data_IF_233661167802
#
_entry.id   IF_233661167802
#
_cell.length_a   1.000
_cell.length_b   1.000
_cell.length_c   1.000
_cell.angle_alpha   90.00
_cell.angle_beta   90.00
_cell.angle_gamma   90.00
#
_symmetry.space_group_name_H-M   'P 1'
#
loop_
_entity.id
_entity.type
_entity.pdbx_description
1 polymer ?
#
# COMPACT_ATOMS: atom_id res chain seq x y z
N UNK A 1 -11.81 -55.06 33.73
CA UNK A 1 -11.73 -55.22 32.58
C UNK A 1 -10.98 -53.83 32.45
N UNK A 2 -9.80 -53.36 31.74
CA UNK A 2 -8.85 -52.16 32.22
C UNK A 2 -9.65 -51.48 30.83
N UNK A 3 -9.71 -50.16 31.03
CA UNK A 3 -10.43 -49.44 29.63
C UNK A 3 -9.16 -49.17 29.47
N UNK A 4 -8.76 -49.67 27.72
CA UNK A 4 -7.81 -49.39 26.83
C UNK A 4 -8.65 -47.57 25.95
N UNK A 5 -7.92 -46.82 26.10
CA UNK A 5 -8.28 -45.44 25.48
C UNK A 5 -8.19 -45.82 23.80
N UNK A 6 -9.52 -45.38 23.50
CA UNK A 6 -9.33 -45.45 22.35
C UNK A 6 -8.04 -44.31 21.49
N UNK A 7 -7.58 -44.67 20.06
CA UNK A 7 -6.36 -44.31 19.78
C UNK A 7 -6.58 -42.77 19.24
N UNK A 8 -8.10 -42.38 18.88
CA UNK A 8 -7.95 -40.77 18.44
C UNK A 8 -7.80 -39.86 19.99
N UNK A 9 -7.88 -40.63 21.32
CA UNK A 9 -7.84 -40.04 22.96
C UNK A 9 -6.31 -40.04 22.97
N UNK A 10 -5.57 -40.82 22.65
CA UNK A 10 -4.05 -40.95 23.22
C UNK A 10 -3.62 -39.91 21.81
N UNK A 11 -4.02 -39.91 20.90
CA UNK A 11 -2.98 -38.85 19.77
C UNK A 11 -3.82 -37.40 20.39
N UNK A 12 -4.92 -36.95 20.93
CA UNK A 12 -5.39 -36.09 21.58
C UNK A 12 -4.20 -35.66 22.99
N UNK A 13 -3.96 -36.51 23.55
CA UNK A 13 -3.83 -36.89 24.90
C UNK A 13 -2.18 -36.21 24.70
N UNK A 14 -1.33 -36.84 23.53
CA UNK A 14 -0.03 -36.65 22.94
C UNK A 14 0.07 -35.15 22.88
N UNK A 15 -0.90 -34.75 22.06
CA UNK A 15 -1.36 -33.32 21.23
C UNK A 15 -0.87 -32.40 22.45
N UNK A 16 -1.73 -32.50 23.86
CA UNK A 16 -1.99 -31.41 24.85
C UNK A 16 -0.50 -31.68 25.43
N UNK A 17 0.27 -32.88 25.53
CA UNK A 17 1.22 -33.22 26.03
C UNK A 17 2.86 -32.21 26.12
N UNK A 18 2.60 -32.33 24.14
CA UNK A 18 3.61 -31.33 23.64
C UNK A 18 3.17 -29.93 23.48
N UNK A 19 2.38 -29.25 23.37
CA UNK A 19 2.12 -27.93 24.04
C UNK A 19 2.60 -27.72 25.49
N UNK A 20 1.97 -28.51 26.38
CA UNK A 20 2.20 -28.19 28.08
C UNK A 20 3.67 -28.38 28.13
N UNK A 21 4.95 -28.85 27.44
CA UNK A 21 6.16 -29.16 27.76
C UNK A 21 6.90 -27.96 26.59
N UNK A 22 6.11 -27.83 26.09
CA UNK A 22 6.52 -26.44 25.22
C UNK A 22 6.47 -24.82 26.13
N UNK A 23 5.45 -24.99 26.81
CA UNK A 23 5.19 -23.68 27.74
C UNK A 23 5.91 -23.99 29.15
N UNK A 24 6.63 -25.24 29.83
CA UNK A 24 7.22 -25.49 30.41
C UNK A 24 8.36 -24.76 30.22
N UNK A 25 9.30 -25.45 28.66
CA UNK A 25 10.54 -25.03 28.53
C UNK A 25 10.66 -23.67 27.59
N UNK A 26 9.74 -22.98 27.13
CA UNK A 26 9.62 -21.91 26.33
C UNK A 26 9.23 -20.86 27.03
N UNK A 27 9.05 -20.89 28.62
CA UNK A 27 8.29 -19.58 29.43
C UNK A 27 9.63 -18.79 30.04
N UNK A 28 10.69 -18.45 29.55
CA UNK A 28 12.16 -17.47 29.93
C UNK A 28 12.59 -17.31 28.50
N UNK A 29 12.03 -16.66 27.43
CA UNK A 29 12.91 -15.46 26.99
C UNK A 29 12.11 -14.87 26.00
N UNK A 30 11.52 -13.49 27.65
CA UNK A 30 11.43 -12.02 26.83
C UNK A 30 11.98 -11.72 25.62
N UNK A 31 11.43 -11.15 25.02
CA UNK A 31 12.02 -10.35 22.98
C UNK A 31 13.58 -9.43 23.74
N UNK A 32 14.82 -10.29 23.74
CA UNK A 32 15.85 -9.86 23.57
C UNK A 32 16.32 -9.85 21.95
N UNK A 33 16.14 -8.67 21.64
CA UNK A 33 17.21 -7.84 20.40
C UNK A 33 18.06 -9.03 19.63
N UNK A 34 17.54 -9.46 18.92
CA UNK A 34 18.00 -10.77 17.43
C UNK A 34 19.04 -10.03 16.73
N UNK A 35 20.10 -9.66 17.44
CA UNK A 35 21.55 -9.29 16.98
C UNK A 35 21.82 -10.56 16.68
N UNK A 36 21.81 -11.77 15.43
CA UNK A 36 22.74 -12.52 15.33
C UNK A 36 24.20 -12.05 14.05
N UNK A 37 25.02 -12.41 14.34
CA UNK A 37 25.94 -13.11 14.43
C UNK A 37 26.55 -13.88 13.44
N UNK A 38 27.40 -13.61 12.62
CA UNK A 38 28.12 -14.00 12.45
C UNK A 38 29.61 -13.90 12.96
N UNK A 39 30.35 -14.38 13.93
CA UNK A 39 31.33 -15.36 13.76
C UNK A 39 32.49 -15.44 13.69
N UNK A 40 33.24 -15.43 14.70
CA UNK A 40 34.82 -15.29 14.40
C UNK A 40 35.08 -15.19 15.62
N UNK A 41 35.62 -16.07 16.69
CA UNK A 41 35.64 -16.34 18.51
C UNK A 41 37.53 -15.60 18.57
N UNK A 42 37.96 -14.34 18.80
CA UNK A 42 39.18 -14.78 19.75
C UNK A 42 39.06 -14.59 21.56
N UNK A 43 39.11 -15.88 22.27
CA UNK A 43 39.05 -15.44 23.69
C UNK A 43 40.27 -14.96 23.72
N UNK A 44 40.19 -13.39 25.10
CA UNK A 44 41.71 -13.59 25.96
C UNK A 44 40.80 -13.29 27.05
N UNK A 45 40.73 -14.32 28.50
CA UNK A 45 40.89 -13.93 29.56
C UNK A 45 42.36 -12.94 29.92
N UNK A 46 41.70 -11.68 30.29
CA UNK A 46 42.96 -11.22 31.58
C UNK A 46 42.02 -10.38 32.57
N UNK A 47 42.40 -11.16 33.90
CA UNK A 47 42.49 -10.78 35.20
C UNK A 47 43.77 -9.87 35.08
N UNK A 48 43.66 -8.62 35.88
CA UNK A 48 45.20 -8.53 37.10
C UNK A 48 45.82 -7.06 36.34
N UNK A 49 45.55 -6.31 37.46
CA UNK A 49 46.66 -5.43 38.02
C UNK A 49 47.94 -5.61 37.51
N UNK A 50 48.64 -4.44 36.85
CA UNK A 50 49.90 -3.68 37.16
C UNK A 50 49.70 -2.55 36.66
N UNK A 51 50.48 -1.76 37.01
CA UNK A 51 51.63 -0.22 36.87
C UNK A 51 52.49 -0.99 35.83
N UNK A 52 52.84 -0.83 34.83
CA UNK A 52 54.50 0.07 34.58
C UNK A 52 53.93 0.58 33.11
N UNK A 53 55.20 2.12 33.36
CA UNK A 53 55.67 2.95 31.82
C UNK A 53 56.54 2.16 31.19
N UNK A 54 55.98 2.30 29.70
CA UNK A 54 57.12 2.47 29.33
C UNK A 54 57.05 3.03 27.76
N UNK A 55 57.74 3.61 27.21
CA UNK A 55 57.53 5.19 26.04
C UNK A 55 57.99 3.85 24.53
N UNK A 56 56.83 4.03 23.49
CA UNK A 56 57.47 3.13 22.54
C UNK A 56 56.02 3.71 21.49
N UNK A 57 56.65 4.37 20.39
CA UNK A 57 56.66 4.47 19.25
C UNK A 57 56.37 3.45 18.15
N UNK A 58 54.86 3.05 18.24
CA UNK A 58 54.85 2.04 17.10
C UNK A 58 53.68 2.94 15.75
N UNK A 59 54.26 3.90 15.27
CA UNK A 59 54.47 4.04 13.62
C UNK A 59 53.79 2.54 12.95
N UNK A 60 52.64 3.32 12.12
CA UNK A 60 52.37 1.97 11.04
C UNK A 60 52.00 0.76 10.97
N UNK A 61 51.13 0.43 11.56
CA UNK A 61 50.25 -0.77 10.95
C UNK A 61 49.31 -0.27 9.99
N UNK A 62 49.52 0.33 9.03
CA UNK A 62 49.26 0.75 7.74
C UNK A 62 48.68 -1.04 7.08
N UNK A 63 48.56 -2.47 8.01
CA UNK A 63 48.64 -3.70 7.37
C UNK A 63 47.56 -3.91 6.38
N UNK A 64 47.71 -3.72 4.80
CA UNK A 64 46.89 -3.32 3.76
C UNK A 64 45.51 -4.67 3.89
N UNK A 65 45.05 -3.97 4.66
CA UNK A 65 43.05 -4.52 4.06
C UNK A 65 42.78 -4.79 2.74
N UNK A 66 42.97 -5.80 2.85
CA UNK A 66 42.45 -6.78 1.28
C UNK A 66 41.57 -5.31 0.55
N UNK A 67 42.04 -5.58 -0.87
CA UNK A 67 41.05 -4.72 -1.90
C UNK A 67 38.82 -5.16 -1.75
N UNK A 68 39.56 -6.34 -1.22
CA UNK A 68 37.87 -7.16 -1.13
C UNK A 68 37.37 -6.47 -0.38
N UNK A 69 37.62 -6.23 0.98
CA UNK A 69 37.33 -5.81 2.32
C UNK A 69 37.46 -4.28 2.23
N UNK A 70 38.06 -3.67 1.93
CA UNK A 70 37.65 -2.22 1.37
C UNK A 70 36.63 -1.85 0.66
N UNK A 71 36.05 -2.43 -0.39
CA UNK A 71 34.79 -2.82 -1.49
C UNK A 71 33.84 -3.36 -0.55
N UNK A 72 34.24 -4.02 0.20
CA UNK A 72 32.87 -4.38 0.75
C UNK A 72 32.22 -3.27 2.35
N UNK A 73 33.49 -2.77 2.89
CA UNK A 73 33.25 -1.23 3.55
C UNK A 73 32.54 -0.35 3.32
N UNK A 74 32.87 -0.28 1.64
CA UNK A 74 32.73 0.68 1.36
C UNK A 74 30.97 0.31 0.50
N UNK A 75 30.85 -0.94 0.06
CA UNK A 75 29.40 -0.91 -0.02
C UNK A 75 28.42 -1.13 1.01
N UNK A 76 28.72 -1.61 1.99
CA UNK A 76 27.83 -1.38 3.45
C UNK A 76 27.51 -0.04 3.94
N UNK A 77 28.76 1.11 3.53
CA UNK A 77 28.64 2.21 3.98
C UNK A 77 27.94 3.03 2.69
N UNK A 78 27.83 2.42 1.98
CA UNK A 78 26.51 3.02 0.42
C UNK A 78 25.30 2.97 0.97
N UNK A 79 25.22 1.35 1.31
CA UNK A 79 23.37 1.21 2.14
C UNK A 79 23.11 1.39 3.05
N UNK A 80 24.05 1.96 4.06
CA UNK A 80 23.55 2.83 5.41
C UNK A 80 23.51 3.85 4.88
N UNK A 81 23.82 5.02 4.01
CA UNK A 81 23.64 6.05 3.45
C UNK A 81 22.55 6.28 2.55
N UNK A 82 22.15 4.96 1.65
CA UNK A 82 21.01 4.73 0.95
C UNK A 82 19.89 5.44 1.90
N UNK A 83 20.11 4.09 3.21
CA UNK A 83 18.82 3.73 3.56
C UNK A 83 18.22 4.99 4.72
N UNK A 84 19.53 5.84 5.43
CA UNK A 84 19.04 6.76 6.06
C UNK A 84 18.80 7.81 5.06
N UNK A 85 19.19 8.28 3.87
CA UNK A 85 18.44 9.48 2.66
C UNK A 85 17.30 9.02 2.81
N UNK A 86 17.14 7.07 2.48
CA UNK A 86 15.34 7.09 2.77
C UNK A 86 14.69 7.59 3.72
N UNK A 87 15.26 7.30 5.54
CA UNK A 87 14.21 7.34 6.16
C UNK A 87 14.10 8.84 6.38
N UNK A 88 15.18 9.82 6.14
CA UNK A 88 15.19 11.40 6.01
C UNK A 88 13.81 11.93 5.16
N UNK A 89 14.03 11.59 3.75
CA UNK A 89 12.97 11.75 2.78
C UNK A 89 11.43 11.16 3.25
N UNK A 90 11.55 10.20 3.84
CA UNK A 90 10.16 9.52 4.83
C UNK A 90 9.63 10.61 5.22
N UNK A 91 10.39 10.94 6.22
CA UNK A 91 10.12 11.91 7.47
C UNK A 91 9.82 13.03 7.51
N UNK A 92 10.24 13.86 6.40
CA UNK A 92 9.64 14.94 5.60
C UNK A 92 8.80 14.83 4.82
N UNK A 93 8.15 13.39 4.05
CA UNK A 93 7.15 13.45 3.21
C UNK A 93 5.86 12.61 4.23
N UNK A 94 6.24 12.12 4.84
CA UNK A 94 5.05 11.70 5.80
C UNK A 94 3.77 12.59 6.00
N UNK A 95 4.09 13.49 6.29
CA UNK A 95 2.62 14.69 7.08
C UNK A 95 2.12 15.17 5.34
N UNK A 96 2.95 15.16 4.05
CA UNK A 96 2.30 15.44 3.14
C UNK A 96 1.38 14.51 2.33
N UNK A 97 1.72 13.43 2.39
CA UNK A 97 1.26 11.64 2.31
C UNK A 97 0.26 11.80 3.40
N UNK A 98 0.08 11.93 4.62
CA UNK A 98 -1.20 11.93 5.00
C UNK A 98 -2.46 12.48 4.83
N UNK A 99 -1.76 14.25 4.73
CA UNK A 99 -2.94 15.01 4.34
C UNK A 99 -3.64 14.31 2.53
N UNK A 100 -2.87 14.56 1.77
CA UNK A 100 -3.08 13.58 0.37
C UNK A 100 -3.95 13.10 0.80
N UNK A 101 -4.19 11.89 1.31
CA UNK A 101 -4.40 10.53 2.02
C UNK A 101 -5.74 11.06 2.32
N UNK A 102 -5.86 12.05 3.27
CA UNK A 102 -7.34 12.22 3.84
C UNK A 102 -8.18 13.15 2.79
N UNK A 103 -7.50 13.92 1.75
CA UNK A 103 -8.14 14.33 0.80
C UNK A 103 -8.45 13.48 -0.17
N UNK A 104 -7.54 12.47 -0.41
CA UNK A 104 -8.38 11.53 -1.78
C UNK A 104 -9.65 10.69 -0.72
N UNK A 105 -9.31 10.32 0.35
CA UNK A 105 -10.60 9.95 1.12
C UNK A 105 -11.78 11.34 1.64
N UNK A 106 -11.44 12.37 1.53
CA UNK A 106 -12.38 13.27 1.61
C UNK A 106 -13.16 13.27 -0.07
N UNK A 107 -12.38 13.02 -0.95
CA UNK A 107 -12.77 13.10 -2.48
C UNK A 107 -13.48 12.27 -2.79
N UNK A 108 -13.13 10.98 -2.50
CA UNK A 108 -14.29 9.66 -2.15
C UNK A 108 -16.13 9.65 -2.00
N UNK A 109 -15.71 10.07 -0.88
CA UNK A 109 -16.65 10.70 0.33
C UNK A 109 -18.21 11.72 -0.28
N UNK A 110 -17.20 12.72 -1.08
CA UNK A 110 -18.29 13.94 -1.77
C UNK A 110 -18.26 13.68 -3.38
N UNK A 111 -18.04 12.32 -3.98
CA UNK A 111 -17.98 12.03 -5.14
C UNK A 111 -19.20 12.59 -5.86
N UNK A 112 -20.13 12.13 -5.01
CA UNK A 112 -21.36 12.48 -5.62
C UNK A 112 -22.26 13.75 -4.87
N UNK A 113 -22.11 13.80 -3.83
CA UNK A 113 -22.60 16.00 -3.69
C UNK A 113 -21.87 16.78 -4.16
N UNK A 114 -20.50 16.24 -4.66
CA UNK A 114 -19.50 17.39 -5.88
C UNK A 114 -20.36 17.79 -7.19
N UNK A 115 -21.23 16.30 -7.39
CA UNK A 115 -21.72 16.19 -9.15
C UNK A 115 -20.44 16.11 -9.91
N UNK A 116 -19.58 15.25 -9.35
CA UNK A 116 -18.24 14.71 -10.23
C UNK A 116 -16.89 15.90 -10.46
N UNK A 117 -17.23 17.04 -9.48
CA UNK A 117 -16.09 17.88 -9.67
C UNK A 117 -14.77 17.23 -8.85
N UNK A 118 -15.19 16.91 -7.74
CA UNK A 118 -14.10 15.94 -7.06
C UNK A 118 -13.48 14.90 -8.35
N UNK A 119 -13.96 14.35 -8.89
CA UNK A 119 -13.35 13.25 -10.37
C UNK A 119 -12.11 14.14 -10.55
N UNK A 120 -11.90 15.17 -10.66
CA UNK A 120 -11.25 16.45 -11.50
C UNK A 120 -10.09 16.31 -10.38
N UNK A 121 -10.38 16.37 -9.01
CA UNK A 121 -9.26 16.18 -8.04
C UNK A 121 -8.41 14.61 -7.90
N UNK A 122 -9.70 13.43 -7.97
CA UNK A 122 -8.95 12.32 -7.82
C UNK A 122 -7.67 11.70 -9.35
N UNK A 123 -8.14 12.50 -10.72
CA UNK A 123 -7.46 12.55 -11.62
C UNK A 123 -6.44 13.23 -11.44
N UNK A 124 -6.39 14.58 -11.16
CA UNK A 124 -5.01 15.03 -10.80
C UNK A 124 -4.16 14.40 -9.72
N UNK A 125 -4.66 13.66 -8.68
CA UNK A 125 -4.19 12.80 -7.87
C UNK A 125 -3.44 11.79 -8.60
N UNK A 126 -3.82 11.13 -9.18
CA UNK A 126 -3.09 9.77 -10.12
C UNK A 126 -2.63 10.65 -11.05
N UNK A 127 -2.28 11.34 -11.71
CA UNK A 127 -1.27 12.47 -12.71
C UNK A 127 -0.40 12.71 -11.62
N UNK A 128 -0.51 13.18 -10.54
CA UNK A 128 0.71 13.24 -9.54
C UNK A 128 1.38 12.50 -9.36
N UNK A 129 0.40 11.48 -8.62
CA UNK A 129 0.84 10.10 -8.63
C UNK A 129 2.37 9.29 -9.68
N UNK A 130 1.93 10.03 -10.58
CA UNK A 130 2.78 9.42 -11.66
C UNK A 130 3.76 10.21 -11.52
N UNK A 131 4.07 11.45 -11.57
CA UNK A 131 4.93 12.46 -11.51
C UNK A 131 5.80 12.35 -10.70
N UNK A 132 5.44 12.35 -9.10
CA UNK A 132 6.03 12.41 -8.11
C UNK A 132 6.42 10.97 -6.95
N UNK A 133 5.73 10.28 -7.38
CA UNK A 133 5.37 8.84 -7.29
C UNK A 133 5.18 8.72 -6.06
N UNK A 134 5.27 7.39 -5.58
CA UNK A 134 5.07 6.97 -4.13
C UNK A 134 5.13 7.77 -2.76
N UNK A 135 6.46 8.51 -2.84
CA UNK A 135 7.00 9.44 -2.08
C UNK A 135 5.99 10.44 -1.52
N UNK A 136 5.34 11.56 -2.26
CA UNK A 136 4.26 12.20 -2.11
C UNK A 136 2.81 11.96 -1.70
N UNK A 137 2.89 10.70 -2.93
CA UNK A 137 1.19 10.30 -3.00
C UNK A 137 0.97 9.14 -2.98
N UNK A 138 -0.27 8.95 -2.01
CA UNK A 138 -0.45 7.18 -1.65
C UNK A 138 -1.00 6.93 -2.89
N UNK A 139 -0.63 5.60 -3.30
CA UNK A 139 -1.46 4.74 -4.36
C UNK A 139 -2.71 4.79 -4.03
N UNK A 140 -3.82 5.12 -5.11
CA UNK A 140 -5.02 5.05 -5.17
C UNK A 140 -5.46 3.44 -4.38
N UNK A 141 -6.91 3.21 -3.99
CA UNK A 141 -6.77 2.21 -3.14
C UNK A 141 -6.12 1.97 -1.93
N UNK A 142 -5.03 2.20 -1.54
CA UNK A 142 -3.91 1.50 -0.61
C UNK A 142 -4.27 2.66 0.49
N UNK A 143 -4.88 3.55 0.55
CA UNK A 143 -5.81 4.36 1.75
C UNK A 143 -6.63 3.45 2.66
N UNK A 144 -7.29 2.40 2.15
CA UNK A 144 -8.10 1.66 2.41
C UNK A 144 -7.59 0.12 3.00
N UNK A 145 -6.65 -0.20 2.19
CA UNK A 145 -5.58 -1.20 2.59
C UNK A 145 -4.64 -1.02 3.89
N UNK A 146 -4.50 0.10 4.06
CA UNK A 146 -3.68 0.28 5.38
C UNK A 146 -3.86 0.20 5.91
N UNK A 147 -5.75 0.41 6.39
CA UNK A 147 -6.32 0.18 7.52
C UNK A 147 -6.73 -1.08 7.79
N UNK A 148 -7.16 -1.97 6.55
CA UNK A 148 -6.87 -3.64 6.70
C UNK A 148 -5.78 -4.32 7.10
N UNK A 149 -4.78 -4.10 7.05
CA UNK A 149 -3.12 -4.38 7.42
C UNK A 149 -2.74 -4.04 8.96
N UNK A 150 -3.24 -2.58 9.40
CA UNK A 150 -3.47 -2.20 11.02
C UNK A 150 -3.97 -2.99 11.56
N UNK A 151 -5.06 -3.32 11.06
CA UNK A 151 -6.28 -3.82 11.58
C UNK A 151 -6.10 -5.93 11.88
N UNK A 152 -5.39 -6.26 10.96
CA UNK A 152 -5.23 -7.70 10.24
C UNK A 152 -3.70 -7.94 11.24
N UNK A 153 -3.09 -7.55 11.91
CA UNK A 153 -2.37 -7.53 12.97
C UNK A 153 -0.62 -8.01 12.30
N UNK A 154 -0.21 -6.90 11.60
CA UNK A 154 1.42 -6.02 11.26
C UNK A 154 2.06 -7.13 9.98
N UNK A 155 2.86 -6.58 9.49
CA UNK A 155 4.21 -6.96 8.66
C UNK A 155 5.13 -8.23 9.48
N UNK A 156 3.76 -9.26 8.76
CA UNK A 156 4.84 -10.20 9.32
C UNK A 156 3.69 -11.76 9.16
N UNK A 157 2.63 -11.79 9.05
CA UNK A 157 1.75 -12.72 8.69
C UNK A 157 1.90 -13.34 7.47
N UNK A 158 1.67 -14.52 7.11
CA UNK A 158 1.87 -16.10 6.07
C UNK A 158 0.69 -15.42 4.99
N UNK A 159 0.48 -14.04 4.68
CA UNK A 159 -0.36 -13.78 3.75
C UNK A 159 0.30 -12.89 2.45
N UNK A 160 1.93 -13.33 2.40
CA UNK A 160 2.84 -12.31 1.37
C UNK A 160 2.25 -12.65 0.32
N UNK A 161 1.83 -13.59 -0.59
CA UNK A 161 1.46 -13.75 -2.10
C UNK A 161 -0.02 -13.25 -2.16
N UNK A 162 -1.05 -13.56 -1.42
CA UNK A 162 -2.23 -13.54 -1.07
C UNK A 162 -2.70 -11.90 -1.06
N UNK A 163 -2.38 -11.17 -0.41
CA UNK A 163 -2.02 -9.86 -0.44
C UNK A 163 -0.92 -8.86 -1.69
N UNK A 164 -0.16 -9.69 -1.95
CA UNK A 164 0.52 -8.89 -3.21
C UNK A 164 -0.55 -9.38 -4.13
N UNK A 165 -1.33 -10.59 -4.45
CA UNK A 165 -1.99 -10.70 -5.96
C UNK A 165 -3.31 -9.58 -5.29
N UNK A 166 -3.58 -9.50 -4.15
CA UNK A 166 -5.08 -8.47 -3.56
C UNK A 166 -4.67 -7.27 -4.25
N UNK A 167 -3.50 -6.50 -3.71
CA UNK A 167 -2.96 -5.14 -4.14
C UNK A 167 -3.07 -5.23 -5.40
N UNK A 168 -2.55 -6.11 -6.32
CA UNK A 168 -2.83 -6.54 -7.89
C UNK A 168 -3.85 -5.96 -8.57
N UNK A 169 -5.04 -6.79 -7.96
CA UNK A 169 -6.27 -6.95 -8.45
C UNK A 169 -6.94 -5.56 -8.08
N UNK A 170 -6.61 -4.81 -6.81
CA UNK A 170 -7.56 -3.95 -6.58
C UNK A 170 -6.96 -2.66 -7.43
N UNK A 171 -5.63 -2.60 -7.59
CA UNK A 171 -5.24 -1.70 -8.52
C UNK A 171 -5.44 -1.32 -9.48
N UNK A 172 -6.01 -2.99 -10.54
CA UNK A 172 -6.68 -2.95 -11.95
C UNK A 172 -8.07 -2.03 -11.73
N UNK A 173 -8.93 -2.83 -10.85
CA UNK A 173 -10.21 -2.28 -10.51
C UNK A 173 -10.11 -1.11 -9.97
N UNK A 174 -9.73 -0.91 -9.56
CA UNK A 174 -9.69 1.12 -9.12
C UNK A 174 -9.75 1.64 -10.60
N UNK A 175 -8.34 1.66 -11.43
CA UNK A 175 -8.22 2.02 -12.88
C UNK A 175 -9.41 2.07 -14.00
N UNK A 176 -10.10 0.40 -13.85
CA UNK A 176 -11.47 0.67 -13.97
C UNK A 176 -12.10 1.41 -13.67
N UNK A 177 -12.79 1.24 -12.45
CA UNK A 177 -13.93 2.08 -11.99
C UNK A 177 -13.66 3.66 -12.49
N UNK A 178 -12.56 3.80 -12.17
CA UNK A 178 -12.04 5.68 -12.73
C UNK A 178 -12.53 6.13 -14.49
N UNK A 179 -11.85 5.03 -15.17
CA UNK A 179 -12.54 5.45 -16.20
C UNK A 179 -13.86 4.66 -16.79
N UNK A 180 -14.64 4.06 -15.95
CA UNK A 180 -15.96 3.89 -15.89
C UNK A 180 -16.60 5.27 -15.66
N UNK A 181 -16.02 6.10 -14.53
CA UNK A 181 -16.59 7.16 -13.76
C UNK A 181 -16.32 8.29 -14.93
N UNK A 182 -15.12 8.33 -15.50
CA UNK A 182 -15.07 9.15 -16.78
C UNK A 182 -15.64 9.13 -17.60
N UNK A 183 -15.88 7.96 -17.94
CA UNK A 183 -16.66 7.89 -19.55
C UNK A 183 -18.61 8.53 -18.90
N UNK A 184 -18.49 7.57 -17.92
CA UNK A 184 -20.14 8.07 -17.39
C UNK A 184 -20.53 9.42 -17.08
N UNK A 185 -19.18 10.61 -17.24
CA UNK A 185 -18.89 12.32 -16.65
C UNK A 185 -19.20 12.78 -18.39
N UNK A 186 -18.47 11.72 -19.11
CA UNK A 186 -18.75 12.60 -20.71
C UNK A 186 -19.91 12.74 -21.36
N UNK A 187 -20.74 11.13 -21.04
CA UNK A 187 -21.92 10.84 -21.52
C UNK A 187 -22.87 12.08 -20.76
N UNK A 188 -23.02 12.34 -19.34
CA UNK A 188 -23.59 13.49 -18.79
C UNK A 188 -23.60 14.78 -19.34
N UNK A 189 -22.04 14.98 -19.59
CA UNK A 189 -22.03 16.55 -20.42
C UNK A 189 -22.55 16.48 -21.53
N UNK A 190 -22.11 15.21 -22.53
CA UNK A 190 -23.02 15.17 -24.07
C UNK A 190 -24.15 15.43 -23.57
N UNK A 191 -24.76 14.69 -22.81
CA UNK A 191 -26.90 14.89 -22.84
C UNK A 191 -27.06 15.95 -22.58
N UNK A 192 -25.86 16.66 -21.23
CA UNK A 192 -26.43 18.34 -21.21
C UNK A 192 -26.30 19.23 -22.27
N UNK A 193 -25.39 18.86 -23.45
CA UNK A 193 -24.95 19.56 -24.25
C UNK A 193 -26.35 19.79 -25.42
N UNK A 194 -26.30 18.43 -25.64
CA UNK A 194 -27.72 17.98 -26.15
C UNK A 194 -29.09 18.81 -26.18
N UNK A 195 -28.87 18.47 -24.85
CA UNK A 195 -30.59 19.47 -24.32
C UNK A 195 -30.33 20.73 -24.39
N UNK A 196 -29.44 21.42 -23.88
CA UNK A 196 -28.99 22.84 -24.28
C UNK A 196 -29.82 23.29 -25.97
N UNK A 197 -29.02 22.25 -26.98
CA UNK A 197 -29.02 22.43 -28.31
C UNK A 197 -30.50 22.40 -28.65
N UNK A 198 -30.78 21.50 -28.19
CA UNK A 198 -32.49 20.88 -27.51
C UNK A 198 -33.80 22.22 -27.85
N UNK A 199 -32.91 23.49 -26.98
CA UNK A 199 -33.57 24.28 -26.39
C UNK A 199 -33.47 25.29 -27.17
N UNK A 200 -32.35 25.41 -27.35
CA UNK A 200 -31.90 26.38 -28.83
C UNK A 200 -32.38 26.32 -29.98
N UNK A 201 -32.76 25.10 -30.18
CA UNK A 201 -33.66 24.97 -31.80
C UNK A 201 -34.96 25.56 -31.15
N UNK A 202 -35.42 25.08 -29.80
CA UNK A 202 -36.68 25.21 -29.56
C UNK A 202 -37.67 26.98 -29.33
N UNK A 203 -36.21 27.03 -29.16
CA UNK A 203 -36.66 29.07 -28.77
C UNK A 203 -36.93 29.25 -30.27
N UNK A 204 -35.81 29.08 -31.16
CA UNK A 204 -35.48 29.89 -32.48
C UNK A 204 -36.73 29.19 -33.02
N UNK A 205 -37.05 28.03 -33.38
CA UNK A 205 -38.55 27.39 -34.12
C UNK A 205 -39.50 28.19 -33.79
N UNK A 206 -40.76 28.20 -34.86
CA UNK A 206 -41.96 28.73 -35.01
C UNK A 206 -42.80 27.60 -34.25
N UNK A 207 -43.87 28.16 -34.08
CA UNK A 207 -44.56 27.32 -32.86
C UNK A 207 -45.14 25.80 -34.37
N UNK A 208 -45.28 26.01 -35.29
CA UNK A 208 -45.47 25.02 -35.60
C UNK A 208 -44.48 24.01 -35.97
N UNK A 209 -43.24 24.48 -36.22
CA UNK A 209 -42.07 23.93 -36.57
C UNK A 209 -41.54 23.02 -34.83
N UNK A 210 -42.02 23.59 -33.94
CA UNK A 210 -41.83 22.91 -32.62
C UNK A 210 -42.58 21.97 -32.38
N UNK A 211 -44.22 21.66 -32.47
CA UNK A 211 -44.68 20.33 -33.17
C UNK A 211 -44.41 19.63 -33.89
N UNK A 212 -43.75 19.64 -34.84
CA UNK A 212 -43.31 18.67 -35.72
C UNK A 212 -41.56 18.35 -35.68
N UNK A 213 -41.26 18.96 -34.80
CA UNK A 213 -39.90 18.48 -34.10
C UNK A 213 -39.86 17.79 -32.74
N UNK A 214 -41.41 18.05 -32.02
CA UNK A 214 -41.92 17.22 -30.77
C UNK A 214 -42.51 15.76 -31.55
N UNK A 215 -43.19 15.61 -32.69
CA UNK A 215 -43.71 15.15 -33.33
C UNK A 215 -42.40 13.56 -33.71
N UNK A 216 -41.56 14.22 -34.51
CA UNK A 216 -40.20 13.81 -34.89
C UNK A 216 -39.68 13.00 -34.10
N UNK A 217 -39.19 13.36 -33.16
CA UNK A 217 -38.58 12.83 -31.38
C UNK A 217 -39.40 12.08 -30.83
N UNK A 218 -40.63 11.90 -30.78
CA UNK A 218 -41.55 10.95 -30.65
C UNK A 218 -41.15 9.82 -31.42
N UNK A 219 -41.59 9.88 -32.87
CA UNK A 219 -41.20 8.86 -33.63
C UNK A 219 -39.80 8.21 -33.54
N UNK A 220 -38.69 8.75 -33.35
CA UNK A 220 -37.48 8.36 -33.12
C UNK A 220 -37.55 7.40 -31.77
N UNK A 221 -38.13 7.72 -30.74
CA UNK A 221 -38.31 7.21 -29.61
C UNK A 221 -38.99 5.63 -29.33
N UNK A 222 -39.89 5.51 -30.48
CA UNK A 222 -40.78 4.46 -30.39
C UNK A 222 -40.02 2.94 -30.63
N UNK A 223 -38.87 2.93 -31.58
CA UNK A 223 -38.24 1.33 -31.67
C UNK A 223 -37.15 1.55 -30.11
N UNK A 224 -36.99 2.67 -29.14
CA UNK A 224 -35.85 2.15 -28.07
C UNK A 224 -37.59 1.69 -26.90
N UNK A 225 -38.87 2.23 -27.03
CA UNK A 225 -39.88 1.81 -26.43
C UNK A 225 -40.19 0.31 -27.13
N UNK A 226 -40.10 -0.68 -27.65
CA UNK A 226 -40.40 -1.32 -28.05
C UNK A 226 -39.18 -2.23 -28.08
N UNK A 227 -38.24 -2.12 -27.94
CA UNK A 227 -36.44 -3.19 -27.38
C UNK A 227 -37.15 -3.27 -26.08
N UNK A 228 -38.00 -2.94 -25.02
CA UNK A 228 -38.25 -2.96 -23.47
C UNK A 228 -39.18 -3.48 -22.97
N UNK A 229 -40.28 -3.90 -24.26
CA UNK A 229 -41.50 -4.75 -24.14
C UNK A 229 -41.52 -5.39 -24.78
#
# INVERSE_FOLDING_TARGET
MPNTLSESEQNIMAGQMRREKREREGGSYGGGYGKEMYGGGYGNSYSKDKDDKNNGESKNDEQSQSLRQRVMQARRALNIKKRLKEKAAKKITAPVRKGTNWLLKLSWINLIDSFGLTLIWINIHVGLNKIFGDKLFVKLGGEWLEEVKAGAGGEGAPAGEAVEQGEKMIRWVEIFVLLFLDVLVVFIILGVLYLLALMAQFISASTWEKVKMLWAHIDMLEPVYDLFH
#
